data_IF_284116414439
#
_entry.id   IF_284116414439
#
_cell.length_a   1.000
_cell.length_b   1.000
_cell.length_c   1.000
_cell.angle_alpha   90.00
_cell.angle_beta   90.00
_cell.angle_gamma   90.00
#
_symmetry.space_group_name_H-M   'P 1'
#
loop_
_entity.id
_entity.type
_entity.pdbx_description
1 polymer ?
#
# COMPACT_ATOMS: atom_id res chain seq x y z
N UNK A 1 47.72 56.59 11.59
CA UNK A 1 47.41 56.21 10.15
C UNK A 1 46.87 54.82 10.41
N UNK A 2 45.48 54.81 10.48
CA UNK A 2 44.63 53.65 9.78
C UNK A 2 44.95 52.35 9.26
N UNK A 3 44.43 51.44 9.66
CA UNK A 3 42.52 51.34 9.16
C UNK A 3 42.30 49.79 8.74
N UNK A 4 40.97 49.56 8.92
CA UNK A 4 40.68 48.59 7.94
C UNK A 4 40.85 47.16 8.67
N UNK A 5 39.97 45.54 8.41
CA UNK A 5 38.16 45.54 8.47
C UNK A 5 38.45 44.43 8.66
N UNK A 6 37.54 43.64 9.27
CA UNK A 6 36.56 42.52 8.83
C UNK A 6 36.26 41.99 8.17
N UNK A 7 36.01 40.49 8.37
CA UNK A 7 35.47 39.49 7.43
C UNK A 7 35.00 38.57 8.54
N UNK A 8 33.88 38.58 9.36
CA UNK A 8 32.32 37.76 9.28
C UNK A 8 32.31 36.02 8.86
N UNK A 9 32.80 35.28 9.58
CA UNK A 9 32.31 34.06 9.61
C UNK A 9 30.93 33.65 9.83
N UNK A 10 29.99 34.09 9.37
CA UNK A 10 28.42 33.93 9.33
C UNK A 10 28.28 32.10 9.38
N UNK A 11 28.60 32.00 11.04
CA UNK A 11 27.97 30.40 11.46
C UNK A 11 26.35 30.41 11.02
N UNK A 12 26.43 29.94 9.75
CA UNK A 12 25.06 29.31 9.10
C UNK A 12 24.17 28.38 10.17
N UNK A 13 23.67 29.04 11.26
CA UNK A 13 22.60 28.50 11.95
C UNK A 13 21.63 28.34 11.47
N UNK A 14 20.97 27.40 10.72
CA UNK A 14 20.07 26.85 10.24
C UNK A 14 19.22 25.77 11.38
N UNK A 15 18.25 26.06 12.15
CA UNK A 15 17.66 24.89 12.68
C UNK A 15 17.40 23.83 12.31
N UNK A 16 17.51 22.71 12.58
CA UNK A 16 17.78 21.34 12.08
C UNK A 16 16.21 20.62 11.74
N UNK A 17 14.70 21.86 12.42
CA UNK A 17 13.41 21.62 12.15
C UNK A 17 13.19 22.63 11.33
N UNK A 18 13.60 23.35 10.87
CA UNK A 18 13.23 24.03 9.75
C UNK A 18 13.76 23.59 8.23
N UNK A 19 15.06 23.10 8.17
CA UNK A 19 15.00 21.95 6.79
C UNK A 19 14.02 21.29 6.76
N UNK A 20 13.18 20.27 7.76
CA UNK A 20 12.57 19.14 7.94
C UNK A 20 11.04 19.59 7.69
N UNK A 21 10.78 21.09 7.29
CA UNK A 21 9.18 21.18 6.63
C UNK A 21 9.26 21.93 5.39
N UNK A 22 10.97 22.85 4.95
CA UNK A 22 10.80 22.81 3.80
C UNK A 22 10.37 21.81 2.47
N UNK A 23 10.69 21.23 2.68
CA UNK A 23 10.60 19.60 1.53
C UNK A 23 8.96 19.66 1.53
N UNK A 24 8.35 19.60 2.28
CA UNK A 24 6.57 20.06 2.47
C UNK A 24 6.08 21.07 1.90
N UNK A 25 6.66 22.34 1.68
CA UNK A 25 6.20 23.34 1.47
C UNK A 25 5.73 23.73 0.00
N UNK A 26 4.57 23.97 -0.28
CA UNK A 26 4.09 24.39 -2.11
C UNK A 26 4.80 25.52 -2.14
N UNK A 27 5.56 25.52 -3.41
CA UNK A 27 6.41 26.48 -3.93
C UNK A 27 5.87 27.25 -4.59
N UNK A 28 4.99 26.77 -5.31
CA UNK A 28 3.73 27.60 -6.06
C UNK A 28 2.77 27.41 -6.30
N UNK A 29 1.56 28.00 -5.65
CA UNK A 29 0.17 27.83 -5.12
C UNK A 29 -0.19 28.44 -6.27
N UNK A 30 -0.14 28.78 -7.25
CA UNK A 30 -1.14 28.81 -8.44
C UNK A 30 -0.62 28.05 -9.47
N UNK A 31 0.58 27.56 -9.96
CA UNK A 31 0.72 26.07 -10.37
C UNK A 31 0.42 24.67 -9.68
N UNK A 32 0.36 25.01 -8.38
CA UNK A 32 -0.47 24.33 -7.08
C UNK A 32 -2.33 23.70 -7.64
N UNK A 33 -3.08 25.12 -7.88
CA UNK A 33 -4.23 25.40 -7.85
C UNK A 33 -4.54 24.75 -8.95
N UNK A 34 -4.15 25.16 -10.09
CA UNK A 34 -3.66 24.83 -11.55
C UNK A 34 -4.38 23.24 -11.92
N UNK A 35 -3.12 22.74 -11.05
CA UNK A 35 -3.02 21.24 -11.06
C UNK A 35 -4.01 20.74 -10.43
N UNK A 36 -4.68 20.83 -9.33
CA UNK A 36 -5.19 20.64 -8.28
C UNK A 36 -6.61 20.45 -9.08
N UNK A 37 -7.35 21.63 -10.02
CA UNK A 37 -8.13 21.32 -11.05
C UNK A 37 -8.22 20.13 -12.25
N UNK A 38 -7.12 20.37 -12.66
CA UNK A 38 -6.76 19.07 -13.80
C UNK A 38 -7.18 17.88 -13.16
N UNK A 39 -6.37 17.55 -11.96
CA UNK A 39 -6.53 16.26 -10.57
C UNK A 39 -8.25 16.16 -11.04
N UNK A 40 -8.93 17.16 -10.48
CA UNK A 40 -10.27 16.97 -10.44
C UNK A 40 -11.54 16.41 -11.75
N UNK A 41 -10.27 17.17 -12.95
CA UNK A 41 -11.40 17.00 -14.15
C UNK A 41 -11.06 15.18 -14.42
N UNK A 42 -9.67 15.15 -14.41
CA UNK A 42 -9.28 13.72 -14.21
C UNK A 42 -10.01 12.86 -13.36
N UNK A 43 -10.54 13.21 -12.14
CA UNK A 43 -11.02 11.95 -11.57
C UNK A 43 -13.01 12.34 -11.69
N UNK A 44 -13.60 13.58 -12.49
CA UNK A 44 -14.39 13.47 -13.02
C UNK A 44 -14.68 12.30 -13.84
N UNK A 45 -14.04 12.25 -15.49
CA UNK A 45 -13.50 11.17 -15.94
C UNK A 45 -14.00 9.86 -15.69
N UNK A 46 -12.97 9.56 -14.83
CA UNK A 46 -12.58 7.93 -13.63
C UNK A 46 -14.11 7.77 -13.13
N UNK A 47 -14.69 8.73 -12.38
CA UNK A 47 -15.82 8.48 -12.14
C UNK A 47 -17.23 8.31 -13.03
N UNK A 48 -16.65 9.08 -14.35
CA UNK A 48 -18.04 9.09 -15.53
C UNK A 48 -17.93 7.18 -16.18
N UNK A 49 -16.61 6.67 -15.94
CA UNK A 49 -16.52 5.55 -16.56
C UNK A 49 -16.79 4.72 -15.75
N UNK A 50 -16.80 4.71 -14.44
CA UNK A 50 -16.62 3.73 -13.49
C UNK A 50 -18.16 3.76 -12.64
N UNK A 51 -19.26 4.59 -12.92
CA UNK A 51 -20.85 4.74 -12.89
C UNK A 51 -21.12 4.23 -13.78
N UNK A 52 -20.86 4.36 -15.18
CA UNK A 52 -21.32 3.93 -16.18
C UNK A 52 -22.13 2.72 -16.59
N UNK A 53 -21.12 1.56 -16.47
CA UNK A 53 -21.91 0.03 -15.91
C UNK A 53 -22.58 -0.70 -15.45
N UNK A 54 -22.46 0.45 -14.02
CA UNK A 54 -23.52 0.51 -12.88
C UNK A 54 -25.03 0.73 -13.17
N UNK A 55 -25.05 1.61 -13.76
CA UNK A 55 -26.47 1.94 -14.36
C UNK A 55 -27.06 1.23 -14.93
N UNK A 56 -26.17 0.43 -15.88
CA UNK A 56 -26.67 -0.24 -16.89
C UNK A 56 -27.17 -1.56 -16.34
N UNK A 57 -27.00 -1.84 -14.64
CA UNK A 57 -27.40 -2.82 -13.93
C UNK A 57 -26.38 -4.11 -13.65
N UNK A 58 -25.02 -3.98 -14.27
CA UNK A 58 -24.36 -5.13 -14.01
C UNK A 58 -23.46 -4.54 -12.79
N UNK A 59 -24.26 -5.22 -11.70
CA UNK A 59 -23.55 -5.45 -10.15
C UNK A 59 -22.82 -6.78 -9.82
N UNK A 60 -21.88 -6.79 -9.52
CA UNK A 60 -21.02 -8.00 -8.84
C UNK A 60 -21.51 -7.91 -6.89
N UNK A 61 -21.65 -8.79 -6.62
CA UNK A 61 -22.44 -9.24 -5.37
C UNK A 61 -21.21 -9.32 -3.73
N UNK A 62 -21.45 -7.91 -3.32
CA UNK A 62 -19.92 -7.79 -2.53
C UNK A 62 -20.99 -7.93 -0.83
N UNK A 63 -22.16 -8.44 -0.42
CA UNK A 63 -22.76 -8.42 0.95
C UNK A 63 -21.79 -9.64 1.26
N UNK A 64 -21.67 -10.58 0.80
CA UNK A 64 -21.33 -11.66 1.62
C UNK A 64 -20.00 -11.71 2.36
N UNK A 65 -19.04 -11.16 1.48
CA UNK A 65 -17.21 -11.09 2.32
C UNK A 65 -17.81 -10.40 3.92
N UNK A 66 -18.62 -8.95 3.75
CA UNK A 66 -18.84 -8.30 5.18
C UNK A 66 -19.81 -9.00 5.83
N UNK A 67 -21.03 -9.92 5.59
CA UNK A 67 -21.76 -10.79 6.40
C UNK A 67 -20.40 -11.67 7.32
N UNK A 68 -20.04 -12.17 6.82
CA UNK A 68 -18.93 -13.33 7.35
C UNK A 68 -18.06 -12.19 8.03
N UNK A 69 -17.07 -11.12 8.03
CA UNK A 69 -16.50 -10.21 8.64
C UNK A 69 -16.83 -9.78 9.78
N UNK A 70 -18.37 -9.27 9.84
CA UNK A 70 -18.90 -9.12 11.40
C UNK A 70 -19.62 -10.02 11.75
N UNK A 71 -19.70 -11.42 11.22
CA UNK A 71 -19.74 -12.27 12.28
C UNK A 71 -18.51 -12.96 13.05
N UNK A 72 -17.33 -12.77 12.02
CA UNK A 72 -16.12 -12.93 13.05
C UNK A 72 -15.57 -12.26 14.32
N UNK A 73 -15.92 -10.79 13.75
CA UNK A 73 -15.50 -9.52 15.01
C UNK A 73 -16.81 -9.78 16.24
N UNK A 74 -17.74 -9.99 15.81
CA UNK A 74 -18.85 -10.64 16.80
C UNK A 74 -18.49 -11.47 17.73
N UNK A 75 -17.60 -12.35 17.84
CA UNK A 75 -17.31 -13.46 18.87
C UNK A 75 -15.68 -13.30 19.21
N UNK A 76 -15.10 -12.49 18.26
CA UNK A 76 -14.01 -11.83 18.81
C UNK A 76 -14.59 -10.95 19.91
N UNK A 77 -15.47 -10.13 19.90
CA UNK A 77 -16.05 -8.91 20.99
C UNK A 77 -16.79 -9.53 21.76
N UNK A 78 -17.48 -11.06 21.87
CA UNK A 78 -18.15 -11.60 22.89
C UNK A 78 -17.01 -12.36 24.01
N UNK A 79 -15.85 -12.71 23.19
CA UNK A 79 -14.74 -13.10 23.99
C UNK A 79 -14.37 -11.81 24.85
N UNK A 80 -14.24 -10.99 24.33
CA UNK A 80 -13.53 -9.66 25.44
C UNK A 80 -14.47 -9.29 26.34
N UNK A 81 -15.75 -9.07 26.15
CA UNK A 81 -16.72 -8.54 26.65
C UNK A 81 -17.68 -9.20 28.09
N UNK A 82 -16.85 -10.93 27.60
CA UNK A 82 -17.88 -12.02 28.78
C UNK A 82 -16.98 -11.64 29.90
N UNK A 83 -15.76 -10.81 30.35
CA UNK A 83 -14.85 -10.73 31.46
C UNK A 83 -14.71 -9.15 31.25
N UNK A 84 -15.01 -8.26 32.35
CA UNK A 84 -14.67 -6.62 31.88
C UNK A 84 -13.26 -6.84 32.29
N UNK A 85 -12.59 -7.66 33.46
CA UNK A 85 -11.38 -7.56 33.59
C UNK A 85 -10.30 -7.59 32.70
N UNK A 86 -10.83 -8.77 31.45
CA UNK A 86 -9.81 -9.00 30.62
C UNK A 86 -9.99 -7.44 29.67
N UNK A 87 -11.45 -7.12 28.88
CA UNK A 87 -11.57 -5.62 28.24
C UNK A 87 -11.02 -4.42 28.90
N UNK A 88 -10.76 -4.27 30.09
CA UNK A 88 -10.13 -3.28 31.27
C UNK A 88 -8.36 -3.29 31.05
N UNK A 89 -7.69 -4.44 31.16
CA UNK A 89 -6.88 -4.85 30.66
C UNK A 89 -6.11 -4.33 29.90
N UNK A 90 -6.95 -4.99 28.52
CA UNK A 90 -6.77 -4.20 26.85
C UNK A 90 -7.28 -3.13 26.74
N UNK A 91 -7.83 -2.18 27.36
CA UNK A 91 -7.71 -1.20 27.03
C UNK A 91 -6.86 -0.20 27.93
N UNK A 92 -6.08 -0.17 28.84
CA UNK A 92 -5.03 0.41 29.76
C UNK A 92 -4.10 0.16 29.33
N UNK A 93 -3.97 -1.12 28.49
CA UNK A 93 -2.08 -1.33 27.78
C UNK A 93 -2.76 -0.84 26.56
N UNK A 94 -3.71 -0.36 25.68
CA UNK A 94 -3.75 0.80 24.33
C UNK A 94 -3.36 1.56 25.27
N UNK A 95 -4.00 2.61 26.51
CA UNK A 95 -3.94 3.93 26.89
C UNK A 95 -2.65 4.15 27.18
N UNK A 96 -2.11 3.65 27.84
CA UNK A 96 -0.62 3.33 28.08
C UNK A 96 -0.02 3.47 26.77
N UNK A 97 -0.04 3.12 25.83
CA UNK A 97 1.07 2.90 24.61
C UNK A 97 0.89 4.36 23.98
N UNK A 98 -0.42 4.75 24.00
CA UNK A 98 -0.58 5.95 23.53
C UNK A 98 0.05 7.18 24.01
N UNK A 99 -0.11 7.25 25.62
CA UNK A 99 0.79 7.85 26.59
C UNK A 99 2.29 8.15 26.03
N UNK A 100 2.60 7.03 25.92
CA UNK A 100 4.01 6.34 25.60
C UNK A 100 4.39 6.77 24.03
N UNK A 101 3.63 7.08 23.30
CA UNK A 101 3.45 7.72 22.05
C UNK A 101 3.58 8.94 21.78
N UNK A 102 2.53 9.76 22.79
CA UNK A 102 2.62 11.11 22.85
C UNK A 102 3.74 11.82 23.25
N UNK A 103 3.89 10.88 24.22
CA UNK A 103 5.14 11.42 25.21
C UNK A 103 6.97 11.59 25.04
N UNK A 104 6.70 10.44 24.00
CA UNK A 104 8.31 10.20 22.74
C UNK A 104 7.86 11.13 22.02
N UNK A 105 6.70 11.81 21.46
CA UNK A 105 6.48 13.00 20.08
C UNK A 105 7.11 13.99 21.06
N UNK A 106 6.36 14.46 21.70
CA UNK A 106 6.91 15.61 22.87
C UNK A 106 8.32 16.11 22.80
N UNK A 107 9.16 14.72 23.22
CA UNK A 107 10.62 14.68 23.69
C UNK A 107 11.23 14.89 22.39
N UNK A 108 10.70 14.41 20.85
CA UNK A 108 11.50 14.18 19.97
C UNK A 108 11.35 15.61 18.93
N UNK A 109 10.23 16.24 19.30
CA UNK A 109 10.33 17.59 18.86
C UNK A 109 10.80 18.31 19.60
N UNK A 110 11.29 18.26 20.87
CA UNK A 110 12.54 19.01 21.47
C UNK A 110 13.75 18.57 21.12
N UNK A 111 14.36 17.47 20.26
CA UNK A 111 15.22 17.16 19.83
C UNK A 111 16.22 15.90 20.46
N UNK A 112 15.47 15.23 21.13
CA UNK A 112 15.72 14.25 21.84
C UNK A 112 15.22 12.45 21.07
N UNK A 113 16.66 12.26 20.97
CA UNK A 113 16.53 10.69 20.22
C UNK A 113 15.36 9.56 21.29
N UNK A 114 14.27 9.18 21.02
CA UNK A 114 13.51 8.22 21.77
C UNK A 114 13.66 6.71 21.10
N UNK A 115 13.38 5.99 21.55
CA UNK A 115 13.31 4.47 21.25
C UNK A 115 11.61 4.32 20.48
N UNK A 116 11.35 3.91 19.74
CA UNK A 116 10.24 3.40 19.14
C UNK A 116 9.52 2.48 19.90
N UNK A 117 8.45 2.78 20.74
CA UNK A 117 7.51 1.80 21.06
C UNK A 117 7.11 0.68 20.75
N UNK A 118 6.88 0.51 19.57
CA UNK A 118 6.38 -0.76 18.58
C UNK A 118 7.32 -0.82 17.47
N UNK A 119 8.41 -1.24 17.33
CA UNK A 119 9.47 -0.99 15.39
C UNK A 119 8.63 -2.03 14.33
N UNK A 120 8.78 -1.11 13.14
CA UNK A 120 7.74 -2.34 12.16
C UNK A 120 8.41 -3.53 12.25
N UNK A 121 7.32 -4.16 11.54
CA UNK A 121 8.15 -5.62 11.20
C UNK A 121 9.25 -5.84 10.38
N UNK A 122 9.79 -7.17 10.70
CA UNK A 122 11.63 -7.18 9.63
C UNK A 122 11.37 -7.03 8.55
N UNK A 123 11.67 -6.28 7.47
CA UNK A 123 11.41 -5.70 5.46
C UNK A 123 10.34 -5.39 5.61
N UNK A 124 9.15 -4.72 6.50
CA UNK A 124 8.37 -3.90 6.57
C UNK A 124 8.53 -2.18 5.20
N UNK A 125 8.65 -2.74 4.00
CA UNK A 125 9.56 -1.78 3.25
C UNK A 125 8.36 -0.31 3.31
N UNK A 126 7.19 -0.41 4.35
CA UNK A 126 6.35 0.80 3.74
C UNK A 126 6.59 2.33 4.86
N UNK A 127 7.57 1.95 5.74
CA UNK A 127 8.07 2.51 6.62
C UNK A 127 9.66 2.88 6.10
N UNK A 128 10.25 2.35 4.80
CA UNK A 128 12.09 3.01 4.63
C UNK A 128 12.20 4.34 4.19
N UNK A 129 11.48 4.99 4.02
CA UNK A 129 11.81 6.41 3.99
C UNK A 129 12.31 7.33 5.57
N UNK A 130 13.48 7.88 5.72
CA UNK A 130 13.97 8.18 6.67
C UNK A 130 13.33 9.26 7.32
N UNK A 131 12.13 9.70 7.18
CA UNK A 131 10.99 10.57 7.00
C UNK A 131 10.10 9.81 8.74
N UNK A 132 10.22 8.84 8.16
CA UNK A 132 9.28 8.05 9.09
C UNK A 132 10.06 7.85 10.64
N UNK A 133 11.02 8.63 10.59
CA UNK A 133 12.12 8.36 11.97
C UNK A 133 12.40 9.68 12.39
N UNK A 134 12.59 10.33 11.08
CA UNK A 134 13.13 11.95 11.59
C UNK A 134 12.51 13.40 11.62
N UNK A 135 11.06 12.99 11.36
CA UNK A 135 10.09 13.74 11.60
C UNK A 135 9.12 13.19 12.36
N UNK A 136 8.50 14.50 13.44
CA UNK A 136 7.91 14.07 14.92
C UNK A 136 6.64 13.71 14.43
N UNK A 137 6.13 14.57 13.18
CA UNK A 137 4.43 14.17 13.11
C UNK A 137 4.41 12.68 12.09
N UNK A 138 5.43 12.50 11.15
CA UNK A 138 5.11 11.27 10.50
C UNK A 138 5.81 9.98 11.55
N UNK A 139 6.55 10.28 12.41
CA UNK A 139 6.82 9.32 13.19
C UNK A 139 5.70 8.80 14.39
N UNK A 140 4.80 9.97 14.66
CA UNK A 140 3.73 9.81 15.68
C UNK A 140 2.54 9.40 15.06
N UNK A 141 2.39 9.29 13.49
CA UNK A 141 1.08 9.10 13.01
C UNK A 141 1.63 7.13 12.87
N UNK A 142 2.90 7.02 12.42
CA UNK A 142 3.58 5.55 12.38
C UNK A 142 3.49 4.98 13.59
N UNK A 143 3.85 5.42 14.64
CA UNK A 143 3.89 5.05 15.87
C UNK A 143 2.31 4.40 16.64
N UNK A 144 1.60 5.74 16.40
CA UNK A 144 0.12 5.41 16.62
C UNK A 144 -0.89 4.36 15.68
N UNK A 145 -0.26 3.82 14.65
CA UNK A 145 -0.74 3.39 13.41
C UNK A 145 -0.19 1.44 14.05
N UNK A 146 1.50 1.72 14.52
CA UNK A 146 2.21 -0.09 14.91
C UNK A 146 1.07 -0.24 15.97
N UNK A 147 1.11 0.87 16.92
CA UNK A 147 0.44 0.56 17.82
C UNK A 147 -0.74 -0.07 18.25
N UNK A 148 -1.92 1.05 17.78
CA UNK A 148 -2.84 0.35 17.56
C UNK A 148 -3.54 -1.22 16.46
N UNK A 149 -2.29 -1.48 15.34
CA UNK A 149 -2.68 -2.55 14.50
C UNK A 149 -2.21 -3.99 15.43
N UNK A 150 -0.99 -3.52 16.28
CA UNK A 150 -0.70 -5.28 16.96
C UNK A 150 -1.25 -5.27 18.80
N UNK A 151 -1.83 -3.88 18.92
CA UNK A 151 -3.01 -3.99 19.93
C UNK A 151 -4.32 -4.96 19.15
N UNK A 152 -4.83 -4.27 18.05
CA UNK A 152 -5.96 -5.49 17.39
C UNK A 152 -6.04 -6.21 16.85
N UNK A 153 -4.16 -6.75 16.61
CA UNK A 153 -3.96 -8.20 16.39
C UNK A 153 -3.84 -9.16 18.04
N UNK A 154 -3.35 -8.36 18.88
CA UNK A 154 -3.26 -9.16 20.19
C UNK A 154 -4.87 -9.36 20.42
N UNK A 155 -5.38 -8.65 20.58
CA UNK A 155 -7.22 -9.04 20.76
C UNK A 155 -7.69 -10.18 19.94
N UNK A 156 -7.12 -10.67 18.64
CA UNK A 156 -7.61 -11.55 17.82
C UNK A 156 -6.62 -13.10 18.26
N UNK A 157 -5.67 -12.44 18.60
CA UNK A 157 -4.44 -14.12 18.63
C UNK A 157 -4.74 -14.49 20.37
N UNK A 158 -5.13 -13.44 21.22
CA UNK A 158 -5.27 -13.40 22.75
C UNK A 158 -6.99 -14.15 23.03
N UNK A 159 -7.68 -14.45 21.93
CA UNK A 159 -9.01 -14.89 21.84
C UNK A 159 -9.32 -16.40 22.02
N UNK A 160 -8.66 -16.95 23.19
CA UNK A 160 -8.53 -18.43 23.62
C UNK A 160 -9.62 -18.93 23.19
N UNK A 161 -11.37 -18.49 23.62
CA UNK A 161 -11.96 -18.93 23.68
C UNK A 161 -12.70 -19.35 21.87
N UNK A 162 -12.17 -18.83 21.06
CA UNK A 162 -12.59 -18.90 19.39
C UNK A 162 -12.03 -20.34 19.06
N UNK A 163 -12.41 -21.03 18.35
CA UNK A 163 -12.61 -22.34 17.30
C UNK A 163 -11.43 -21.64 16.24
N UNK A 164 -10.64 -22.86 16.29
CA UNK A 164 -9.11 -22.44 15.12
C UNK A 164 -9.95 -21.60 13.67
N UNK A 165 -10.93 -22.39 12.97
CA UNK A 165 -11.65 -21.92 12.42
C UNK A 165 -11.84 -20.27 11.90
N UNK A 166 -12.52 -19.64 12.87
CA UNK A 166 -13.06 -18.06 13.34
C UNK A 166 -11.78 -18.19 13.87
N UNK A 167 -10.63 -18.35 14.27
CA UNK A 167 -9.03 -17.24 14.95
C UNK A 167 -8.75 -16.61 13.74
N UNK A 168 -8.39 -18.07 12.72
CA UNK A 168 -7.61 -17.70 11.28
C UNK A 168 -8.60 -17.05 10.31
N UNK A 169 -10.12 -16.72 10.73
CA UNK A 169 -10.53 -15.71 9.92
C UNK A 169 -10.47 -14.33 10.27
N UNK A 170 -10.46 -14.05 11.77
CA UNK A 170 -10.39 -13.18 12.53
C UNK A 170 -9.23 -12.58 12.41
N UNK A 171 -7.67 -13.24 12.14
CA UNK A 171 -6.32 -12.52 11.97
C UNK A 171 -6.60 -12.24 10.50
N UNK A 172 -6.94 -12.83 9.37
CA UNK A 172 -7.33 -12.38 7.98
C UNK A 172 -7.68 -11.25 8.26
N UNK A 173 -8.79 -10.62 8.54
CA UNK A 173 -9.68 -9.81 7.93
C UNK A 173 -8.90 -8.70 9.10
N UNK A 174 -8.49 -8.93 10.19
CA UNK A 174 -7.43 -8.03 10.99
C UNK A 174 -6.40 -7.03 10.49
N UNK A 175 -5.75 -8.71 9.78
CA UNK A 175 -4.19 -7.88 9.15
C UNK A 175 -5.01 -7.42 7.66
N UNK A 176 -6.20 -7.70 7.09
CA UNK A 176 -6.99 -6.84 5.87
C UNK A 176 -6.98 -5.21 6.64
N UNK A 177 -7.86 -4.88 7.25
CA UNK A 177 -8.14 -3.96 8.15
C UNK A 177 -6.67 -3.21 8.12
N UNK A 178 -6.22 -3.18 9.04
CA UNK A 178 -5.06 -3.13 9.45
C UNK A 178 -4.16 -2.73 8.07
N UNK A 179 -3.86 -3.56 7.26
CA UNK A 179 -3.07 -3.28 5.96
C UNK A 179 -3.78 -1.94 5.06
N UNK A 180 -5.23 -1.47 5.21
CA UNK A 180 -6.03 -0.71 4.74
C UNK A 180 -5.44 0.85 5.38
N UNK A 181 -5.79 0.76 6.30
CA UNK A 181 -5.54 1.62 7.19
C UNK A 181 -4.35 2.29 7.45
N UNK A 182 -2.95 1.27 6.47
CA UNK A 182 -1.72 1.86 6.82
C UNK A 182 -1.64 3.45 6.37
N UNK A 183 -0.97 4.33 7.20
CA UNK A 183 -0.67 5.52 6.84
C UNK A 183 0.13 6.01 5.62
N UNK A 184 1.13 4.66 5.43
CA UNK A 184 1.40 4.71 4.09
C UNK A 184 0.53 4.75 2.85
N UNK A 185 -0.46 4.47 2.64
CA UNK A 185 -1.85 4.42 1.56
C UNK A 185 -2.12 5.74 1.25
N UNK A 186 -1.89 6.61 2.14
CA UNK A 186 -2.67 8.07 2.55
C UNK A 186 -2.15 9.27 1.99
N UNK A 187 -1.91 10.21 1.15
CA UNK A 187 -1.00 11.03 0.64
C UNK A 187 -0.50 11.93 1.63
N UNK A 188 -1.31 12.52 2.50
CA UNK A 188 -1.02 13.58 3.30
C UNK A 188 -0.28 12.71 4.83
N UNK A 189 -0.20 11.29 4.89
CA UNK A 189 0.41 11.12 5.87
C UNK A 189 1.62 9.90 5.57
N UNK A 190 1.64 10.36 4.06
CA UNK A 190 3.07 9.72 3.77
C UNK A 190 3.85 10.61 3.21
N UNK A 191 5.12 10.47 3.66
CA UNK A 191 5.98 11.53 3.77
C UNK A 191 6.36 11.73 2.02
N UNK A 192 6.98 10.62 1.43
CA UNK A 192 7.18 10.38 -0.30
C UNK A 192 6.45 11.41 -0.66
N UNK A 193 4.90 10.69 -0.91
CA UNK A 193 4.16 10.93 -1.44
C UNK A 193 3.61 13.08 -1.33
N UNK A 194 3.76 13.33 -0.34
CA UNK A 194 3.66 14.53 1.07
C UNK A 194 4.50 15.16 -0.25
N UNK A 195 5.91 15.23 -0.02
CA UNK A 195 7.37 15.97 -0.53
C UNK A 195 7.19 15.73 -1.99
N UNK A 196 6.67 14.59 -2.92
CA UNK A 196 6.66 14.51 -4.47
C UNK A 196 5.65 15.37 -4.55
N UNK A 197 4.18 15.71 -4.15
CA UNK A 197 2.65 16.61 -4.04
C UNK A 197 3.38 17.97 -4.18
N UNK A 198 4.19 18.54 -2.86
CA UNK A 198 4.67 19.68 -2.63
C UNK A 198 5.92 19.89 -3.93
N UNK A 199 6.82 18.85 -4.34
CA UNK A 199 7.71 19.21 -5.22
C UNK A 199 7.42 19.66 -6.26
N UNK A 200 6.51 18.50 -7.06
CA UNK A 200 5.60 18.77 -7.86
C UNK A 200 4.91 19.77 -8.71
N UNK A 201 4.00 20.77 -6.81
CA UNK A 201 3.13 21.45 -6.91
C UNK A 201 1.85 20.80 -7.75
N UNK A 202 1.78 19.43 -6.80
CA UNK A 202 0.43 18.61 -7.56
C UNK A 202 0.31 17.58 -8.97
N UNK A 203 1.38 17.93 -9.38
CA UNK A 203 1.56 17.66 -10.79
C UNK A 203 1.59 15.53 -10.78
N UNK A 204 1.90 15.00 -9.89
CA UNK A 204 1.52 13.85 -9.35
C UNK A 204 0.54 13.21 -9.43
N UNK A 205 -0.71 13.84 -9.03
CA UNK A 205 -1.62 13.55 -8.86
C UNK A 205 -2.52 13.78 -9.65
N UNK A 206 -2.20 14.90 -10.80
CA UNK A 206 -2.90 14.82 -11.99
C UNK A 206 -2.31 13.56 -12.44
N UNK A 207 -1.35 13.18 -12.27
CA UNK A 207 -0.44 11.95 -13.58
C UNK A 207 -1.39 10.97 -12.95
N UNK A 208 -1.38 10.32 -11.80
CA UNK A 208 -2.24 9.52 -11.09
C UNK A 208 -3.68 9.28 -11.70
N UNK A 209 -4.78 10.48 -11.54
CA UNK A 209 -5.77 10.39 -11.96
C UNK A 209 -6.11 9.85 -13.15
N UNK A 210 -5.03 10.46 -13.96
CA UNK A 210 -5.34 10.05 -15.67
C UNK A 210 -4.94 8.53 -15.78
N UNK A 211 -3.93 8.31 -15.24
CA UNK A 211 -3.70 6.55 -15.06
C UNK A 211 -5.06 5.87 -14.88
N UNK A 212 -5.74 6.37 -13.72
CA UNK A 212 -7.01 5.70 -12.87
C UNK A 212 -7.93 5.67 -13.76
N UNK A 213 -8.54 6.72 -14.75
CA UNK A 213 -9.29 7.07 -15.57
C UNK A 213 -9.20 6.25 -16.95
N UNK A 214 -7.90 6.32 -17.20
CA UNK A 214 -7.62 5.54 -18.33
C UNK A 214 -7.89 3.76 -17.48
N UNK A 215 -7.12 3.33 -16.86
CA UNK A 215 -7.36 1.89 -15.88
C UNK A 215 -8.83 1.40 -15.84
N UNK A 216 -9.31 2.71 -15.60
CA UNK A 216 -11.10 2.12 -15.18
C UNK A 216 -11.83 2.01 -16.78
N UNK A 217 -11.26 2.93 -17.73
CA UNK A 217 -11.97 3.09 -19.34
C UNK A 217 -11.90 2.09 -19.92
N UNK A 218 -10.24 0.77 -19.70
CA UNK A 218 -9.80 -0.15 -20.23
C UNK A 218 -10.59 -1.44 -19.53
N UNK A 219 -10.57 -1.61 -18.40
CA UNK A 219 -11.62 -1.99 -17.50
C UNK A 219 -13.31 -2.28 -17.71
N UNK A 220 -13.45 -1.17 -19.14
CA UNK A 220 -15.05 -1.19 -19.30
C UNK A 220 -15.59 -1.08 -17.77
N UNK A 221 -15.34 0.09 -17.20
CA UNK A 221 -16.06 0.31 -15.74
C UNK A 221 -15.69 -0.20 -14.56
N UNK A 222 -14.59 -1.33 -14.83
CA UNK A 222 -14.04 -1.81 -13.23
C UNK A 222 -12.83 -1.21 -13.50
N UNK A 223 -11.57 -1.25 -12.54
CA UNK A 223 -10.66 -1.16 -11.93
C UNK A 223 -9.51 -1.84 -12.35
N UNK A 224 -8.84 -1.59 -14.44
CA UNK A 224 -8.06 -2.72 -14.19
C UNK A 224 -6.71 -1.89 -14.42
N UNK A 225 -5.93 -2.97 -13.40
CA UNK A 225 -4.51 -2.51 -12.89
C UNK A 225 -4.22 -2.63 -14.17
N UNK A 226 -3.43 -1.68 -15.00
CA UNK A 226 -2.36 -2.05 -15.73
C UNK A 226 -1.14 -2.09 -15.65
N UNK A 227 -0.25 -2.68 -15.44
CA UNK A 227 1.20 -3.02 -15.46
C UNK A 227 1.91 -2.51 -16.38
N UNK A 228 2.04 -2.97 -17.75
CA UNK A 228 2.34 -2.50 -18.22
C UNK A 228 1.21 -2.12 -19.83
N UNK A 229 1.97 -1.70 -20.71
CA UNK A 229 1.31 -1.54 -21.98
C UNK A 229 1.24 -2.93 -22.44
N UNK A 230 -0.05 -3.44 -22.89
CA UNK A 230 -0.18 -4.75 -23.33
C UNK A 230 -0.35 -4.93 -24.94
N UNK A 231 -0.40 -3.48 -25.50
CA UNK A 231 -0.21 -3.23 -27.29
C UNK A 231 1.07 -3.29 -27.71
N UNK A 232 2.19 -3.49 -26.70
CA UNK A 232 3.18 -4.18 -27.28
C UNK A 232 3.83 -5.67 -27.09
N UNK A 233 2.43 -6.03 -26.72
CA UNK A 233 2.77 -8.13 -26.91
C UNK A 233 1.27 -8.50 -27.81
N UNK A 234 2.41 -9.38 -28.15
CA UNK A 234 1.45 -10.23 -29.46
C UNK A 234 1.97 -11.77 -29.31
N UNK A 235 1.11 -12.66 -28.78
CA UNK A 235 1.71 -14.13 -28.51
C UNK A 235 1.46 -14.56 -29.64
N UNK A 236 2.78 -15.36 -30.02
CA UNK A 236 3.76 -15.97 -31.37
C UNK A 236 4.29 -15.10 -31.87
N UNK A 237 4.59 -13.75 -31.89
CA UNK A 237 5.19 -12.51 -32.76
C UNK A 237 6.50 -12.16 -31.92
N UNK A 238 6.53 -12.10 -30.40
CA UNK A 238 7.49 -11.27 -29.10
C UNK A 238 7.08 -11.80 -28.40
N UNK A 239 6.05 -12.71 -27.72
CA UNK A 239 6.13 -13.72 -26.14
C UNK A 239 5.89 -14.97 -27.35
N UNK A 240 6.02 -15.95 -25.96
CA UNK A 240 5.77 -17.00 -26.73
C UNK A 240 6.48 -17.70 -27.78
N UNK A 241 7.62 -17.48 -28.25
CA UNK A 241 7.92 -17.26 -29.58
C UNK A 241 8.91 -18.93 -29.83
N UNK A 242 9.33 -19.50 -28.94
CA UNK A 242 10.01 -20.54 -28.92
C UNK A 242 9.22 -21.94 -29.94
N UNK A 243 10.40 -22.27 -30.85
CA UNK A 243 10.04 -22.66 -32.38
C UNK A 243 9.07 -24.00 -31.61
N UNK A 244 8.20 -24.62 -32.24
CA UNK A 244 7.44 -25.72 -31.49
C UNK A 244 6.42 -25.62 -32.42
N UNK A 245 5.64 -27.07 -32.36
CA UNK A 245 4.06 -27.72 -33.15
C UNK A 245 3.53 -27.90 -32.14
N UNK A 246 1.83 -28.23 -32.45
CA UNK A 246 1.01 -28.65 -31.90
C UNK A 246 1.25 -29.84 -32.29
N UNK A 247 0.98 -31.03 -31.71
CA UNK A 247 1.63 -32.55 -31.94
C UNK A 247 -0.58 -33.41 -31.11
N UNK A 248 -0.65 -32.67 -30.25
CA UNK A 248 -2.40 -33.45 -30.05
C UNK A 248 -3.31 -32.26 -29.56
N UNK A 249 -4.27 -32.17 -29.90
CA UNK A 249 -5.51 -31.37 -29.16
C UNK A 249 -6.80 -32.05 -29.06
N UNK A 250 -7.46 -31.41 -27.40
CA UNK A 250 -8.39 -32.18 -27.07
C UNK A 250 -9.04 -30.70 -26.58
N UNK A 251 -10.95 -30.58 -26.40
CA UNK A 251 -11.25 -29.57 -25.77
C UNK A 251 -10.69 -29.31 -24.19
N UNK A 252 -9.80 -30.09 -23.88
CA UNK A 252 -9.14 -29.38 -22.80
C UNK A 252 -7.84 -28.85 -22.56
N UNK A 253 -6.55 -29.20 -23.57
CA UNK A 253 -5.76 -28.92 -24.25
C UNK A 253 -4.95 -28.75 -25.29
N UNK A 254 -4.11 -28.46 -25.41
CA UNK A 254 -2.74 -28.29 -26.61
C UNK A 254 -1.55 -29.46 -26.07
N UNK A 255 -0.84 -30.35 -26.81
CA UNK A 255 -0.06 -30.57 -26.72
C UNK A 255 1.76 -29.79 -27.15
N UNK A 256 1.86 -29.13 -27.17
CA UNK A 256 3.34 -28.56 -27.77
C UNK A 256 4.42 -29.56 -27.64
N UNK A 257 5.36 -29.85 -28.82
CA UNK A 257 6.20 -30.13 -28.49
C UNK A 257 7.43 -29.25 -29.22
N UNK A 258 8.17 -28.33 -28.36
CA UNK A 258 9.64 -27.41 -28.74
C UNK A 258 10.30 -28.54 -29.99
N UNK A 259 11.26 -27.58 -30.92
CA UNK A 259 12.05 -28.03 -31.31
C UNK A 259 13.35 -27.48 -30.75
N UNK A 260 13.91 -29.17 -31.38
CA UNK A 260 15.42 -29.17 -30.96
C UNK A 260 16.38 -27.85 -31.15
N UNK A 261 17.55 -27.33 -30.21
CA UNK A 261 17.69 -26.47 -30.27
C UNK A 261 19.47 -27.35 -30.39
N UNK A 262 19.71 -28.67 -29.99
CA UNK A 262 20.86 -29.12 -30.26
C UNK A 262 20.85 -30.52 -31.15
N UNK A 263 21.82 -31.26 -31.49
CA UNK A 263 21.66 -32.39 -32.10
C UNK A 263 21.68 -33.50 -31.58
N UNK A 264 21.46 -34.01 -30.08
CA UNK A 264 21.35 -34.67 -29.48
C UNK A 264 20.05 -34.41 -28.24
N UNK A 265 19.26 -35.06 -27.54
CA UNK A 265 18.74 -34.82 -26.35
C UNK A 265 18.46 -36.18 -25.81
N UNK A 266 18.14 -36.05 -24.37
CA UNK A 266 17.99 -36.83 -23.58
C UNK A 266 16.76 -37.77 -24.08
N UNK A 267 17.14 -38.99 -24.14
CA UNK A 267 16.29 -40.37 -23.96
C UNK A 267 14.78 -40.20 -23.48
N UNK A 268 14.36 -39.72 -22.51
CA UNK A 268 13.59 -39.39 -21.45
C UNK A 268 13.18 -38.34 -21.66
N UNK A 269 11.58 -37.78 -22.50
CA UNK A 269 11.56 -36.39 -22.55
C UNK A 269 10.74 -36.10 -21.12
N UNK A 270 10.96 -34.31 -20.94
CA UNK A 270 10.23 -33.74 -20.15
C UNK A 270 9.02 -33.05 -20.43
N UNK A 271 8.22 -33.12 -19.74
CA UNK A 271 6.59 -33.13 -20.02
C UNK A 271 6.25 -31.54 -18.85
N UNK A 272 5.99 -30.53 -19.14
CA UNK A 272 5.50 -29.55 -18.51
C UNK A 272 4.21 -29.07 -18.26
N UNK A 273 3.46 -29.48 -17.34
CA UNK A 273 1.90 -28.66 -17.06
C UNK A 273 1.50 -27.88 -16.09
N UNK A 274 1.65 -26.60 -17.57
CA UNK A 274 1.65 -25.61 -16.52
C UNK A 274 -0.09 -25.39 -15.61
N UNK A 275 0.54 -24.33 -14.55
CA UNK A 275 -1.01 -24.17 -13.94
C UNK A 275 -2.34 -23.55 -15.04
N UNK A 276 -3.24 -23.73 -14.51
CA UNK A 276 -4.46 -23.26 -15.29
C UNK A 276 -5.44 -22.55 -14.67
N UNK A 277 -4.74 -21.41 -13.87
CA UNK A 277 -5.29 -20.03 -13.54
C UNK A 277 -4.78 -19.14 -14.53
N UNK A 278 -3.54 -18.97 -14.94
CA UNK A 278 -3.08 -18.37 -15.71
C UNK A 278 -2.56 -19.18 -16.92
N UNK A 279 -1.46 -18.64 -18.14
CA UNK A 279 -1.60 -18.84 -19.26
C UNK A 279 -0.16 -19.36 -19.81
N UNK A 280 -0.14 -20.28 -20.53
CA UNK A 280 1.27 -21.07 -19.79
C UNK A 280 2.38 -20.46 -20.08
N UNK A 281 2.53 -19.63 -21.00
CA UNK A 281 3.60 -19.01 -20.87
C UNK A 281 4.59 -18.05 -20.19
N UNK A 282 3.78 -18.12 -18.90
CA UNK A 282 3.90 -16.75 -17.65
C UNK A 282 4.98 -18.49 -17.05
N UNK A 283 5.32 -19.41 -17.36
CA UNK A 283 6.39 -20.02 -16.80
C UNK A 283 7.71 -19.50 -17.12
#
# INVERSE_FOLDING_TARGET
MAGKDKTDGKASGGSPHLESVEGYLIKDPEAFAHNMARAIEAAGKAASAWIKPREEGKIDQMSEPMTDLVKTFSKVSEYWLSDPARALDAQTRLFSNYMTVWTNSIRRASGDVQEDVVKPDKGDKRFADPDWENNAFFDFIKQTYLVTSRWANELVTGANGLDDKTRHKAEFYMEQIANALSPSNFLLTNPELFRETAGSNGENIVRGMQMLAEDIAAGKGDVKIRQVDPTNFEVGRNMATTPGKVVARSETAEIIQYEATTETVIKRPLLICPPWINKFYIL
#
